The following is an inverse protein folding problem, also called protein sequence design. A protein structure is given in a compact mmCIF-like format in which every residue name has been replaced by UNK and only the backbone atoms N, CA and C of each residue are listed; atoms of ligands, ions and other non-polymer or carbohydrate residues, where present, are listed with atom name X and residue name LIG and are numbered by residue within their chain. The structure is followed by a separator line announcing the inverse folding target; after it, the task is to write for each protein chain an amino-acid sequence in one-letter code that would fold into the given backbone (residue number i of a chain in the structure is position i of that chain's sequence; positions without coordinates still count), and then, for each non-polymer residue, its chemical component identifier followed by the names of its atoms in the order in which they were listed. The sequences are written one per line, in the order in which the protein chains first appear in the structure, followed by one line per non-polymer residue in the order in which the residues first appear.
data_IF_173451237507
#
_entry.id   IF_173451237507
#
_cell.length_a   1.000
_cell.length_b   1.000
_cell.length_c   1.000
_cell.angle_alpha   90.00
_cell.angle_beta   90.00
_cell.angle_gamma   90.00
#
_symmetry.space_group_name_H-M   'P 1'
#
loop_
_entity.id
_entity.type
_entity.pdbx_description
1 polymer ?
#
# COMPACT_ATOMS: atom_id res chain seq x y z
N UNK A 1 1.25 -14.36 10.30
CA UNK A 1 0.97 -15.18 8.91
C UNK A 1 1.01 -14.28 8.08
N UNK A 2 1.46 -14.95 7.12
CA UNK A 2 2.26 -13.57 5.69
C UNK A 2 1.28 -13.98 4.57
N UNK A 3 1.27 -12.65 3.63
CA UNK A 3 0.62 -12.63 2.14
C UNK A 3 1.36 -11.84 1.65
N UNK A 4 1.63 -12.68 -0.02
CA UNK A 4 2.44 -11.82 -0.55
C UNK A 4 2.00 -11.55 -2.12
N UNK A 5 1.91 -10.81 -2.64
CA UNK A 5 1.68 -10.83 -4.34
C UNK A 5 1.89 -9.63 -4.94
N UNK A 6 2.23 -9.48 -6.69
CA UNK A 6 2.99 -8.70 -6.89
C UNK A 6 2.64 -8.71 -8.66
N UNK A 7 3.06 -7.93 -9.08
CA UNK A 7 2.71 -7.36 -10.58
C UNK A 7 3.88 -6.59 -11.22
N UNK A 8 4.08 -7.29 -12.71
CA UNK A 8 5.13 -6.26 -12.97
C UNK A 8 3.68 -5.36 -14.24
N UNK A 9 4.28 -4.13 -14.40
CA UNK A 9 3.95 -3.17 -15.26
C UNK A 9 4.81 -2.68 -16.32
N UNK A 10 4.56 -2.65 -17.42
CA UNK A 10 5.38 -1.67 -18.11
C UNK A 10 4.98 -0.13 -18.29
N UNK A 11 5.47 0.86 -18.32
CA UNK A 11 5.04 2.21 -18.02
C UNK A 11 5.84 2.86 -19.67
N UNK A 12 4.81 3.11 -20.08
CA UNK A 12 4.70 4.19 -21.24
C UNK A 12 5.74 5.16 -21.21
N UNK A 13 6.01 5.50 -22.88
CA UNK A 13 6.99 6.60 -22.71
C UNK A 13 6.35 7.90 -22.59
N UNK A 14 5.71 8.25 -22.51
CA UNK A 14 5.02 9.36 -22.19
C UNK A 14 4.93 9.55 -20.47
N UNK A 15 5.00 8.06 -19.98
CA UNK A 15 4.69 8.36 -18.27
C UNK A 15 6.05 7.98 -17.67
N UNK A 16 7.31 8.08 -18.45
CA UNK A 16 8.58 7.54 -17.82
C UNK A 16 8.73 8.42 -16.70
N UNK A 17 8.65 9.41 -16.71
CA UNK A 17 8.52 10.76 -15.21
C UNK A 17 7.86 10.56 -14.16
N UNK A 18 6.70 9.14 -14.25
CA UNK A 18 6.04 8.74 -13.09
C UNK A 18 7.27 8.83 -11.91
N UNK A 19 7.38 9.15 -10.29
CA UNK A 19 7.41 8.99 -9.18
C UNK A 19 7.10 8.13 -8.57
N UNK A 20 7.85 7.56 -7.82
CA UNK A 20 7.45 6.21 -7.19
C UNK A 20 6.56 6.62 -6.37
N UNK A 21 6.46 7.73 -5.20
CA UNK A 21 5.49 8.56 -4.77
C UNK A 21 4.08 8.33 -5.29
N UNK A 22 4.43 9.05 -6.88
CA UNK A 22 2.65 8.84 -7.00
C UNK A 22 2.42 7.73 -7.72
N UNK A 23 2.79 6.31 -7.57
CA UNK A 23 2.84 5.24 -8.48
C UNK A 23 1.79 4.55 -6.65
N UNK A 24 2.95 4.64 -5.67
CA UNK A 24 2.12 4.28 -4.05
C UNK A 24 1.46 4.90 -3.86
N UNK A 25 1.50 6.26 -3.70
CA UNK A 25 -0.52 6.89 -3.51
C UNK A 25 -0.97 6.69 -4.38
N UNK A 26 -1.34 6.39 -5.78
CA UNK A 26 -2.44 5.90 -6.49
C UNK A 26 -2.36 4.39 -5.75
N UNK A 27 -1.59 3.48 -6.07
CA UNK A 27 -1.95 2.19 -5.39
C UNK A 27 -2.35 2.56 -3.86
N UNK A 28 -1.87 2.96 -3.10
CA UNK A 28 -3.27 3.32 -1.75
C UNK A 28 -4.28 3.95 -1.82
N UNK A 29 -4.45 5.15 -2.40
CA UNK A 29 -5.74 5.14 -3.22
C UNK A 29 -6.58 3.93 -3.31
N UNK A 30 -6.67 3.32 -4.62
CA UNK A 30 -6.94 2.39 -4.89
C UNK A 30 -7.24 0.97 -3.87
N UNK A 31 -6.36 1.18 -3.20
CA UNK A 31 -6.57 -0.20 -2.13
C UNK A 31 -7.75 0.60 -0.99
N UNK A 32 -7.44 1.49 -0.18
CA UNK A 32 -8.29 1.98 0.66
C UNK A 32 -9.10 2.81 0.20
N UNK A 33 -9.07 3.15 -1.03
CA UNK A 33 -10.52 4.38 -1.71
C UNK A 33 -11.38 3.68 -2.41
N UNK A 34 -10.79 2.39 -2.74
CA UNK A 34 -11.93 1.55 -4.07
C UNK A 34 -13.03 0.66 -3.55
N UNK A 35 -13.80 0.14 -4.13
CA UNK A 35 -14.93 -0.42 -3.94
C UNK A 35 -14.83 -1.37 -3.20
N UNK A 36 -13.73 -2.27 -3.24
CA UNK A 36 -14.11 -3.77 -2.51
C UNK A 36 -13.53 -3.16 -1.20
N UNK A 37 -13.08 -2.16 -0.15
CA UNK A 37 -12.68 -1.62 0.84
C UNK A 37 -14.29 -0.92 1.31
N UNK A 38 -15.21 -0.31 0.28
CA UNK A 38 -16.29 0.53 0.98
C UNK A 38 -17.29 0.04 1.71
N UNK A 39 -17.85 -1.30 1.88
CA UNK A 39 -18.14 -1.72 3.18
C UNK A 39 -17.85 -1.03 4.31
N UNK A 40 -16.63 -2.02 4.31
CA UNK A 40 -15.82 -1.96 5.54
C UNK A 40 -15.53 0.05 6.13
N UNK A 41 -15.33 0.53 5.24
CA UNK A 41 -14.77 2.08 5.21
C UNK A 41 -16.13 2.82 5.74
N UNK A 42 -17.77 2.34 5.01
CA UNK A 42 -18.73 3.22 5.46
C UNK A 42 -18.59 2.91 6.95
N UNK A 43 -18.92 1.49 7.31
CA UNK A 43 -19.11 0.90 8.33
C UNK A 43 -17.78 1.98 9.82
N UNK A 44 -16.93 2.17 9.45
CA UNK A 44 -15.95 2.63 9.88
C UNK A 44 -16.19 4.12 10.30
N UNK A 45 -16.62 4.77 9.19
CA UNK A 45 -16.36 6.31 9.02
C UNK A 45 -17.90 6.10 9.95
N UNK A 46 -19.04 5.31 9.98
CA UNK A 46 -20.25 5.41 11.11
C UNK A 46 -19.76 5.28 12.86
N UNK A 47 -18.73 4.06 12.80
CA UNK A 47 -18.81 3.48 14.16
C UNK A 47 -18.00 4.41 14.82
N UNK A 48 -16.78 4.88 14.22
CA UNK A 48 -15.29 5.77 14.29
C UNK A 48 -15.12 5.37 15.88
N UNK A 49 -14.29 4.00 15.41
CA UNK A 49 -14.15 2.82 16.19
C UNK A 49 -12.45 3.53 16.50
N UNK A 50 -11.81 3.72 17.82
CA UNK A 50 -10.11 4.02 18.13
C UNK A 50 -10.20 2.68 18.28
N UNK A 51 -9.18 2.03 17.35
CA UNK A 51 -8.90 0.44 17.36
C UNK A 51 -7.17 1.06 17.04
N UNK A 52 -7.17 1.62 16.44
CA UNK A 52 -5.41 2.29 16.24
C UNK A 52 -5.01 2.43 17.41
N UNK A 53 -3.92 1.78 18.22
CA UNK A 53 -3.35 2.04 19.22
C UNK A 53 -1.69 1.53 19.16
N UNK A 54 -0.79 1.97 18.85
CA UNK A 54 0.28 2.21 18.95
C UNK A 54 1.43 2.78 19.65
N UNK A 55 1.60 1.94 21.18
CA UNK A 55 2.53 2.59 22.06
C UNK A 55 3.48 3.23 22.29
N UNK A 56 4.12 2.68 21.20
CA UNK A 56 5.51 3.19 20.54
C UNK A 56 5.57 4.37 19.61
N UNK A 57 4.58 4.73 18.72
CA UNK A 57 4.23 5.54 18.54
C UNK A 57 3.74 6.25 18.75
N UNK A 58 4.45 8.12 18.94
CA UNK A 58 3.94 8.89 18.99
C UNK A 58 3.62 9.37 18.02
N UNK A 59 2.54 9.75 17.98
CA UNK A 59 1.24 10.61 17.10
C UNK A 59 1.52 12.10 17.23
N UNK A 60 1.85 12.94 16.45
CA UNK A 60 1.70 14.63 16.72
C UNK A 60 0.14 15.09 17.14
N UNK A 61 -0.05 15.50 17.74
CA UNK A 61 -1.94 15.96 17.70
C UNK A 61 -2.13 16.53 16.47
N UNK A 62 -1.42 17.00 15.88
CA UNK A 62 -1.96 18.27 14.58
C UNK A 62 -1.76 17.22 13.67
N UNK A 63 -1.86 15.85 13.65
CA UNK A 63 -1.83 14.93 11.70
C UNK A 63 -2.95 14.72 11.67
N UNK A 64 -2.84 14.73 9.94
CA UNK A 64 -4.12 14.85 9.43
C UNK A 64 -4.99 13.44 9.96
N UNK A 65 -5.80 13.43 10.28
CA UNK A 65 -6.98 12.29 10.21
C UNK A 65 -7.60 12.11 8.84
N UNK A 66 -7.36 10.95 8.40
CA UNK A 66 -8.12 10.77 6.99
C UNK A 66 -9.25 10.24 6.97
N UNK A 67 -10.20 10.50 7.27
CA UNK A 67 -11.52 9.66 7.10
C UNK A 67 -12.59 9.78 6.39
N UNK A 68 -11.72 10.13 4.95
CA UNK A 68 -12.88 9.80 3.92
C UNK A 68 -11.47 9.69 2.46
N UNK A 69 -11.47 8.67 1.69
CA UNK A 69 -11.33 8.03 0.89
C UNK A 69 -10.88 9.60 -0.83
N UNK A 70 -11.34 10.57 -0.71
CA UNK A 70 -11.19 11.61 -1.09
C UNK A 70 -10.46 12.81 -0.36
N UNK A 71 -9.94 12.48 0.33
CA UNK A 71 -8.68 13.18 0.79
C UNK A 71 -7.46 12.31 0.73
N UNK A 72 -7.45 11.18 0.17
CA UNK A 72 -6.28 10.14 -0.05
C UNK A 72 -5.63 11.19 -1.70
N UNK A 73 -4.34 11.52 -1.40
CA UNK A 73 -4.12 12.13 -2.67
C UNK A 73 -3.54 11.22 -3.58
N UNK A 74 -3.58 11.42 -5.14
CA UNK A 74 -2.77 11.03 -6.22
C UNK A 74 -1.41 10.63 -6.39
N UNK A 75 -1.04 12.24 -5.81
CA UNK A 75 0.41 12.57 -6.20
C UNK A 75 1.35 12.46 -5.20
N UNK A 76 1.17 12.16 -3.84
CA UNK A 76 2.03 12.46 -2.51
C UNK A 76 1.00 11.18 -1.56
N UNK A 77 2.29 10.62 -0.68
CA UNK A 77 1.54 9.46 0.22
C UNK A 77 1.31 10.33 1.43
N UNK A 78 0.35 9.40 1.92
CA UNK A 78 -0.36 10.32 3.64
C UNK A 78 1.07 10.22 4.47
N UNK A 79 1.32 11.63 4.89
CA UNK A 79 2.42 11.80 5.72
C UNK A 79 2.37 10.87 6.80
N UNK A 80 3.77 10.93 7.06
CA UNK A 80 4.23 9.69 8.24
C UNK A 80 3.67 9.73 9.51
N UNK A 81 2.75 8.91 10.23
CA UNK A 81 1.98 8.26 11.53
C UNK A 81 0.32 8.68 11.14
N UNK A 82 0.08 9.78 9.50
CA UNK A 82 -1.18 9.64 9.80
C UNK A 82 -2.07 8.59 9.75
N UNK A 83 -3.32 9.06 9.78
CA UNK A 83 -4.38 7.80 10.24
C UNK A 83 -5.77 7.70 9.24
N UNK A 84 -5.63 6.38 8.76
CA UNK A 84 -6.66 6.45 7.53
C UNK A 84 -7.96 5.64 8.39
N UNK A 85 -9.05 6.13 8.53
CA UNK A 85 -10.79 5.68 8.52
C UNK A 85 -10.33 4.89 10.14
N UNK A 86 -9.95 5.53 10.93
CA UNK A 86 -9.37 5.22 12.36
C UNK A 86 -8.85 3.53 13.10
N UNK A 87 -8.48 3.23 11.69
CA UNK A 87 -7.79 2.00 11.88
C UNK A 87 -6.62 1.46 11.34
N UNK A 88 -5.77 2.16 10.41
CA UNK A 88 -4.76 1.86 9.90
C UNK A 88 -4.12 3.70 10.12
N UNK A 89 -2.86 3.35 9.96
CA UNK A 89 -1.63 4.52 9.97
C UNK A 89 -0.15 4.26 9.02
N UNK A 90 0.04 5.10 8.93
CA UNK A 90 1.52 5.23 8.21
C UNK A 90 2.55 4.97 8.66
N UNK A 91 3.57 3.83 9.34
CA UNK A 91 4.14 3.53 10.28
C UNK A 91 5.50 3.66 9.64
N UNK A 92 5.51 3.63 8.77
CA UNK A 92 6.98 3.50 8.39
C UNK A 92 6.80 4.06 6.40
N UNK A 93 8.07 4.95 5.69
CA UNK A 93 7.81 4.99 4.12
C UNK A 93 9.42 5.55 3.98
N UNK A 94 9.62 4.60 2.52
CA UNK A 94 10.80 5.19 2.26
C UNK A 94 10.53 5.42 0.61
N UNK A 95 11.07 6.74 0.04
CA UNK A 95 10.46 7.23 -1.24
C UNK A 95 12.35 7.43 -2.04
N UNK A 96 12.97 6.44 -2.94
CA UNK A 96 13.64 6.56 -3.31
C UNK A 96 13.86 7.69 -3.98
N UNK A 97 14.91 8.96 -3.94
CA UNK A 97 14.66 9.91 -4.90
C UNK A 97 14.80 9.36 -6.56
N UNK A 98 14.25 10.61 -7.50
CA UNK A 98 14.54 10.25 -8.89
C UNK A 98 15.97 10.31 -9.14
N UNK A 99 16.84 9.50 -9.34
CA UNK A 99 18.54 9.57 -9.52
C UNK A 99 18.64 9.24 -10.66
N UNK A 100 19.35 9.73 -11.65
CA UNK A 100 19.31 10.25 -13.04
C UNK A 100 20.23 8.54 -13.34
N UNK A 101 19.65 7.63 -13.65
CA UNK A 101 19.79 6.35 -13.54
C UNK A 101 21.02 6.08 -15.07
N UNK A 102 21.39 6.92 -15.30
CA UNK A 102 23.05 6.75 -15.88
C UNK A 102 24.04 6.22 -14.87
N UNK A 103 24.17 5.04 -14.41
CA UNK A 103 25.21 4.48 -13.56
C UNK A 103 25.14 3.45 -12.27
N UNK A 104 23.79 3.27 -12.16
CA UNK A 104 23.05 2.41 -11.24
C UNK A 104 23.06 1.16 -11.68
N UNK A 105 23.73 -0.20 -11.44
CA UNK A 105 23.40 -1.21 -11.79
C UNK A 105 22.37 -1.85 -11.42
N UNK A 106 21.81 -1.60 -9.67
CA UNK A 106 20.76 -2.36 -8.99
C UNK A 106 19.66 -1.26 -8.76
N UNK A 107 18.46 -1.89 -9.06
CA UNK A 107 17.13 -2.14 -8.65
C UNK A 107 16.88 -1.38 -7.56
N UNK A 108 16.12 -0.28 -7.69
CA UNK A 108 15.52 0.47 -7.04
C UNK A 108 14.38 0.52 -5.94
N UNK A 109 14.12 0.88 -4.73
CA UNK A 109 13.30 -0.18 -4.05
C UNK A 109 12.75 1.24 -3.36
N UNK A 110 11.43 1.25 -3.68
CA UNK A 110 10.56 2.84 -2.52
C UNK A 110 9.19 1.83 -2.30
N UNK A 111 8.82 2.47 -0.60
CA UNK A 111 7.76 1.47 -0.05
C UNK A 111 7.40 2.39 0.65
N UNK A 112 5.73 1.62 1.31
CA UNK A 112 5.06 2.45 2.46
C UNK A 112 4.50 1.03 2.89
N UNK A 113 4.39 1.54 4.38
CA UNK A 113 4.10 0.22 5.71
C UNK A 113 2.70 1.14 5.92
N UNK A 114 1.62 0.54 6.38
CA UNK A 114 0.66 0.88 6.96
C UNK A 114 0.26 -0.42 7.74
N UNK A 115 0.43 0.42 9.42
CA UNK A 115 0.10 -0.58 10.63
C UNK A 115 -1.20 -0.37 10.64
N UNK A 116 -1.71 -1.73 11.27
CA UNK A 116 -3.48 -1.50 11.42
C UNK A 116 -3.70 -2.21 13.05
N UNK A 117 -4.62 -1.81 13.83
CA UNK A 117 -5.31 -2.28 15.27
C UNK A 117 -4.12 -1.75 15.69
N UNK A 118 -3.46 -2.63 17.17
CA UNK A 118 -3.33 -2.15 18.08
C UNK A 118 -1.48 -3.32 18.40
N UNK A 119 -0.93 -2.72 19.23
CA UNK A 119 0.34 -3.38 19.54
C UNK A 119 -0.39 -4.09 21.31
N UNK A 120 -1.24 -3.60 21.38
CA UNK A 120 -1.82 -4.11 23.12
C UNK A 120 -2.84 -4.98 22.88
N UNK A 121 -3.62 -5.14 21.68
CA UNK A 121 -4.67 -5.98 21.01
C UNK A 121 -4.13 -7.40 20.80
N UNK A 122 -5.21 -8.40 21.25
CA UNK A 122 -5.08 -9.94 20.13
C UNK A 122 -4.60 -9.86 18.82
N UNK A 123 -4.95 -8.62 18.53
CA UNK A 123 -4.71 -8.55 16.67
C UNK A 123 -3.69 -7.66 16.10
N UNK A 124 -2.74 -7.80 15.20
CA UNK A 124 -2.32 -6.11 14.75
C UNK A 124 -1.81 -6.92 13.56
N UNK A 125 -1.94 -5.61 12.65
CA UNK A 125 -1.24 -6.45 11.25
C UNK A 125 0.13 -4.62 10.67
N UNK A 126 0.16 -5.48 9.67
CA UNK A 126 1.42 -4.24 8.54
C UNK A 126 0.88 -4.68 6.91
N UNK A 127 0.49 -3.70 6.23
CA UNK A 127 0.12 -3.76 5.08
C UNK A 127 1.47 -2.67 4.32
N UNK A 128 2.18 -3.90 3.74
CA UNK A 128 3.48 -2.72 2.97
C UNK A 128 3.56 -2.81 1.65
N UNK A 129 3.44 -1.99 0.77
CA UNK A 129 3.54 -1.44 -0.60
C UNK A 129 4.86 -1.26 -1.25
N UNK A 130 5.26 -1.62 -1.90
CA UNK A 130 6.90 -1.11 -2.58
C UNK A 130 6.59 -1.33 -3.92
N UNK A 131 7.57 -0.28 -4.85
CA UNK A 131 7.92 -0.44 -5.76
C UNK A 131 9.12 -0.45 -5.85
N UNK A 132 9.66 -1.46 -7.18
CA UNK A 132 10.81 -1.88 -7.42
C UNK A 132 10.48 -1.87 -8.83
N UNK A 133 12.25 -1.05 -9.32
CA UNK A 133 12.21 0.07 -11.01
C UNK A 133 13.53 -0.92 -10.92
N UNK A 134 13.10 -2.16 -11.87
CA UNK A 134 14.27 -2.44 -13.06
C UNK A 134 15.06 -1.32 -13.91
N UNK A 135 16.52 -1.60 -14.05
CA UNK A 135 17.07 -0.71 -14.80
C UNK A 135 17.24 -1.31 -16.25
N UNK A 136 16.64 -2.70 -16.65
CA UNK A 136 16.23 -3.67 -17.98
C UNK A 136 15.54 -3.02 -18.70
N UNK A 137 15.97 -2.45 -19.62
CA UNK A 137 14.82 -1.96 -20.96
C UNK A 137 14.29 -3.39 -20.77
N UNK A 138 12.27 -3.22 -20.68
CA UNK A 138 11.57 -4.36 -21.92
C UNK A 138 12.29 -4.85 -23.02
N UNK A 139 11.56 -6.20 -23.39
CA UNK A 139 11.62 -6.27 -24.77
C UNK A 139 11.24 -5.38 -25.70
N UNK A 140 10.29 -4.45 -25.42
CA UNK A 140 9.59 -3.57 -26.31
C UNK A 140 9.97 -1.91 -25.72
N UNK A 141 11.39 -1.95 -25.00
CA UNK A 141 12.29 -0.84 -24.84
C UNK A 141 11.88 0.11 -23.82
N UNK A 142 10.53 -0.40 -23.40
CA UNK A 142 9.71 0.55 -21.87
C UNK A 142 10.65 -0.01 -20.88
N UNK A 143 10.73 0.75 -19.84
CA UNK A 143 11.01 0.75 -18.41
C UNK A 143 9.61 -0.12 -17.93
N UNK A 144 10.31 -1.45 -16.83
CA UNK A 144 9.56 -2.20 -15.98
C UNK A 144 9.21 -1.48 -14.87
N UNK A 145 8.31 -1.56 -13.97
CA UNK A 145 7.94 -1.98 -12.46
C UNK A 145 7.33 -2.80 -11.96
N UNK A 146 7.83 -3.45 -10.88
CA UNK A 146 6.90 -4.38 -10.23
C UNK A 146 6.26 -3.60 -8.69
N UNK A 147 4.87 -3.61 -8.61
CA UNK A 147 4.31 -3.16 -7.76
C UNK A 147 3.81 -4.51 -6.84
N UNK A 148 4.54 -4.43 -5.51
CA UNK A 148 4.21 -5.89 -4.46
C UNK A 148 3.12 -4.96 -3.64
N UNK A 149 2.75 -5.93 -2.91
CA UNK A 149 1.64 -6.09 -1.97
C UNK A 149 2.25 -6.94 -0.79
N UNK A 150 2.27 -6.56 0.31
CA UNK A 150 2.42 -7.55 1.34
C UNK A 150 2.14 -7.38 2.69
N UNK A 151 1.47 -8.36 3.34
CA UNK A 151 0.39 -8.48 4.65
C UNK A 151 0.78 -9.45 5.74
N UNK A 152 1.12 -8.74 6.43
CA UNK A 152 1.48 -10.11 8.11
C UNK A 152 0.45 -9.53 8.67
N UNK A 153 0.17 -10.02 9.47
CA UNK A 153 -0.60 -10.55 11.10
C UNK A 153 -0.25 -11.69 11.78
N UNK A 154 -0.04 -10.67 13.31
CA UNK A 154 -0.20 -11.43 14.37
C UNK A 154 -1.01 -11.03 15.60
N UNK A 155 -0.61 -11.76 16.28
CA UNK A 155 -1.07 -11.46 17.92
C UNK A 155 0.20 -10.99 18.78
N UNK A 156 0.13 -9.67 18.87
CA UNK A 156 1.36 -8.84 19.34
C UNK A 156 1.91 -8.94 21.12
N UNK A 157 0.34 -9.84 21.39
CA UNK A 157 0.78 -10.01 23.34
C UNK A 157 1.03 -11.26 23.43
N UNK A 158 1.18 -12.36 22.66
CA UNK A 158 1.82 -13.47 22.80
C UNK A 158 3.09 -13.90 21.46
N UNK A 159 3.27 -13.25 20.76
CA UNK A 159 3.58 -13.33 19.23
C UNK A 159 3.54 -14.79 18.80
N UNK A 160 2.63 -14.67 17.92
CA UNK A 160 1.78 -16.18 17.41
C UNK A 160 1.21 -15.45 16.32
N UNK A 161 1.10 -16.36 15.12
CA UNK A 161 0.56 -16.35 13.80
C UNK A 161 -1.34 -16.68 14.50
N UNK A 162 -2.24 -16.03 14.25
CA UNK A 162 -3.59 -15.94 13.94
C UNK A 162 -3.55 -17.49 13.55
N UNK A 163 -4.42 -18.54 13.99
CA UNK A 163 -4.59 -19.87 13.38
C UNK A 163 -6.25 -20.08 13.04
N UNK A 164 -6.90 -19.45 12.14
CA UNK A 164 -8.08 -19.82 12.08
C UNK A 164 -8.11 -19.65 10.16
N UNK A 165 -7.82 -20.71 9.80
CA UNK A 165 -7.83 -21.24 8.59
C UNK A 165 -8.86 -20.76 7.52
N UNK A 166 -10.44 -20.80 7.85
CA UNK A 166 -11.30 -19.83 7.05
C UNK A 166 -11.11 -18.18 6.97
N UNK A 167 -10.39 -17.90 8.20
CA UNK A 167 -10.42 -16.62 7.96
C UNK A 167 -9.00 -16.31 7.13
N UNK A 168 -8.36 -17.32 7.16
CA UNK A 168 -7.19 -17.06 6.08
C UNK A 168 -7.26 -17.11 4.53
N UNK A 169 -7.92 -18.04 4.62
CA UNK A 169 -8.90 -18.12 2.81
C UNK A 169 -9.46 -17.01 2.78
N UNK A 170 -10.47 -16.21 3.43
CA UNK A 170 -10.89 -15.64 3.30
C UNK A 170 -10.21 -14.12 2.80
N UNK A 171 -9.54 -13.82 3.99
CA UNK A 171 -8.36 -13.01 3.76
C UNK A 171 -7.35 -12.70 2.21
N UNK A 172 -6.97 -14.19 1.81
CA UNK A 172 -6.19 -14.36 0.42
C UNK A 172 -7.10 -13.56 -0.59
N UNK A 173 -8.53 -14.05 -0.29
CA UNK A 173 -9.16 -13.88 -1.65
C UNK A 173 -9.53 -12.12 -1.44
N UNK A 174 -9.81 -12.04 -0.39
CA UNK A 174 -10.29 -10.20 -0.44
C UNK A 174 -8.94 -9.50 -0.18
N UNK A 175 -7.77 -9.82 -0.49
CA UNK A 175 -6.48 -9.35 -0.70
C UNK A 175 -6.41 -9.45 -1.91
N UNK A 176 -6.65 -10.11 -2.83
CA UNK A 176 -6.33 -10.12 -4.34
C UNK A 176 -7.55 -9.45 -5.00
N UNK A 177 -8.54 -8.98 -4.46
CA UNK A 177 -9.71 -8.05 -5.06
C UNK A 177 -8.95 -6.31 -4.69
N UNK A 178 -8.46 -6.04 -3.45
CA UNK A 178 -7.87 -5.21 -2.66
C UNK A 178 -6.75 -4.30 -3.62
N UNK A 179 -6.11 -5.84 -3.72
CA UNK A 179 -4.45 -5.87 -4.99
C UNK A 179 -5.06 -5.49 -6.22
N UNK A 180 -5.99 -5.80 -7.08
CA UNK A 180 -6.36 -5.75 -8.40
C UNK A 180 -7.20 -4.41 -8.27
N UNK A 181 -7.92 -4.25 -7.15
CA UNK A 181 -8.41 -2.74 -7.61
C UNK A 181 -7.62 -1.60 -7.41
N UNK A 182 -6.68 -1.46 -6.14
CA UNK A 182 -5.50 -0.85 -6.21
C UNK A 182 -4.89 -0.77 -7.69
N UNK A 183 -3.84 -1.57 -8.30
CA UNK A 183 -3.09 -2.16 -9.74
C UNK A 183 -4.01 -1.18 -10.39
N UNK A 184 -5.87 -1.47 -10.92
CA UNK A 184 -6.26 -1.04 -11.86
C UNK A 184 -6.28 0.83 -11.66
N UNK A 185 -6.16 1.30 -10.14
CA UNK A 185 -6.18 2.64 -10.32
C UNK A 185 -4.76 2.90 -10.86
N UNK A 186 -3.59 2.52 -10.19
CA UNK A 186 -2.27 2.91 -10.62
C UNK A 186 -2.28 2.66 -12.82
N UNK A 187 -2.79 1.54 -13.26
CA UNK A 187 -2.98 1.25 -14.73
C UNK A 187 -3.66 2.49 -15.19
N UNK A 188 -4.94 2.88 -14.85
CA UNK A 188 -6.04 3.89 -15.54
C UNK A 188 -4.97 5.02 -15.32
N UNK A 189 -4.11 5.46 -14.62
CA UNK A 189 -3.32 6.62 -14.40
C UNK A 189 -2.12 7.10 -15.40
N UNK A 190 -2.07 5.90 -16.38
CA UNK A 190 -0.61 5.33 -16.65
C UNK A 190 -1.10 5.18 -18.34
N UNK A 191 -2.50 5.37 -18.76
CA UNK A 191 -3.03 5.12 -20.19
C UNK A 191 -2.18 4.27 -20.72
N UNK A 192 -2.54 2.99 -21.12
CA UNK A 192 -2.09 2.56 -22.14
C UNK A 192 -1.13 1.02 -21.52
N UNK A 193 -1.12 1.02 -19.84
CA UNK A 193 -0.12 0.06 -19.47
C UNK A 193 -1.11 -1.35 -19.82
N UNK A 194 0.00 -2.23 -20.60
CA UNK A 194 -0.03 -3.80 -20.64
C UNK A 194 0.35 -4.23 -19.10
N UNK A 195 -0.33 -5.02 -18.85
CA UNK A 195 -0.01 -6.04 -17.61
C UNK A 195 0.48 -7.78 -18.56
N UNK A 196 2.16 -7.77 -17.56
CA UNK A 196 3.11 -8.65 -18.63
C UNK A 196 2.90 -9.58 -17.30
N UNK A 197 1.69 -10.95 -16.84
CA UNK A 197 2.01 -11.82 -16.16
C UNK A 197 3.33 -12.85 -16.10
#
# INVERSE_FOLDING_TARGET
MEDSRFITLEIPAEHQNVTDEVILARFSKGFFGGLVLAPERIALQIFRPRFLNFSKIKTPEDLPQIWHSTLLSEDQLPPLYSELFGVFQVIDARVEPKSDTKGQQRPTESYVDFGFCSDQSHFAGVHRFTIVRSNEASATGQRTIQIHSQSMTCNPTINRPLQTQFMWKFHLAYAEFLFREAVSQVAASLDGVRCID
#
